data_IF_942407398447
#
_entry.id   IF_942407398447
#
_cell.length_a   1.000
_cell.length_b   1.000
_cell.length_c   1.000
_cell.angle_alpha   90.00
_cell.angle_beta   90.00
_cell.angle_gamma   90.00
#
_symmetry.space_group_name_H-M   'P 1'
#
loop_
_entity.id
_entity.type
_entity.pdbx_description
1 polymer ?
#
# COMPACT_ATOMS: atom_id res chain seq x y z
N UNK A 1 -9.65 17.66 6.02
CA UNK A 1 -9.55 15.81 5.46
C UNK A 1 -9.97 14.48 6.57
N UNK A 2 -10.41 13.41 6.13
CA UNK A 2 -10.46 12.50 7.00
C UNK A 2 -9.38 11.34 7.91
N UNK A 3 -9.10 11.72 8.59
CA UNK A 3 -8.28 11.08 9.27
C UNK A 3 -8.48 10.06 10.54
N UNK A 4 -10.08 10.95 10.82
CA UNK A 4 -10.85 9.95 12.13
C UNK A 4 -10.41 8.82 12.24
N UNK A 5 -9.94 7.99 13.02
CA UNK A 5 -9.66 6.36 13.24
C UNK A 5 -9.05 5.86 12.90
N UNK A 6 -7.97 6.83 12.04
CA UNK A 6 -6.54 6.09 11.51
C UNK A 6 -5.52 6.07 12.22
N UNK A 7 -4.48 5.21 12.50
CA UNK A 7 -3.79 4.45 13.05
C UNK A 7 -2.43 4.75 12.72
N UNK A 8 -1.37 5.73 13.43
CA UNK A 8 0.12 5.69 12.44
C UNK A 8 0.69 5.50 13.83
N UNK A 9 2.16 4.96 13.14
CA UNK A 9 3.26 5.62 14.57
C UNK A 9 3.30 6.88 14.89
N UNK A 10 3.95 7.13 15.83
CA UNK A 10 4.05 8.52 16.09
C UNK A 10 5.47 9.65 15.02
N UNK A 11 5.94 9.00 15.27
CA UNK A 11 7.11 9.32 14.57
C UNK A 11 6.62 9.64 12.91
N UNK A 12 5.91 9.03 12.46
CA UNK A 12 5.33 8.73 11.12
C UNK A 12 4.24 9.12 10.56
N UNK A 13 2.73 9.59 11.61
CA UNK A 13 2.15 10.30 11.93
C UNK A 13 2.14 11.52 11.02
N UNK A 14 0.89 11.89 10.07
CA UNK A 14 1.20 13.61 9.32
C UNK A 14 1.38 14.79 10.31
N UNK A 15 1.47 15.88 10.05
CA UNK A 15 1.90 17.02 11.32
C UNK A 15 0.71 17.38 11.57
N UNK A 16 1.02 17.93 13.20
CA UNK A 16 -0.06 18.24 13.88
C UNK A 16 0.12 20.29 13.48
N UNK A 17 -1.06 21.16 13.76
CA UNK A 17 -2.26 20.93 14.19
C UNK A 17 -2.97 20.44 12.59
N UNK A 18 -3.76 19.16 12.54
CA UNK A 18 -3.66 18.53 11.42
C UNK A 18 -5.10 19.20 10.32
N UNK A 19 -5.54 20.57 11.10
CA UNK A 19 -6.40 21.21 10.28
C UNK A 19 -7.53 22.35 11.44
N UNK A 20 -8.23 23.22 10.61
CA UNK A 20 -9.08 24.18 11.69
C UNK A 20 -10.27 22.66 11.83
N UNK A 21 -10.44 22.43 13.40
CA UNK A 21 -11.12 21.69 14.08
C UNK A 21 -10.48 20.28 14.09
N UNK A 22 -9.53 20.22 14.38
CA UNK A 22 -8.76 18.54 14.13
C UNK A 22 -9.59 18.03 15.45
N UNK A 23 -9.93 16.83 15.56
CA UNK A 23 -10.31 15.67 16.35
C UNK A 23 -9.22 14.28 16.92
N UNK A 24 -8.08 14.27 15.80
CA UNK A 24 -6.83 13.37 15.78
C UNK A 24 -6.78 13.05 17.57
N UNK A 25 -6.68 11.94 18.01
CA UNK A 25 -6.76 10.97 18.92
C UNK A 25 -5.25 11.04 18.99
N UNK A 26 -4.94 11.37 20.06
CA UNK A 26 -3.31 11.32 20.37
C UNK A 26 -3.25 9.91 21.64
N UNK A 27 -4.43 9.03 22.11
CA UNK A 27 -4.39 8.26 22.51
C UNK A 27 -3.52 7.19 22.44
N UNK A 28 -2.66 6.61 23.04
CA UNK A 28 -1.60 5.83 22.50
C UNK A 28 -2.59 4.83 22.41
N UNK A 29 -2.44 3.85 21.32
CA UNK A 29 -3.09 2.57 20.97
C UNK A 29 -2.29 1.73 21.34
N UNK A 30 -2.54 0.58 22.35
CA UNK A 30 -1.51 -0.46 22.39
C UNK A 30 -1.42 -1.35 21.52
N UNK A 31 0.40 -1.42 21.20
CA UNK A 31 0.49 -2.45 20.15
C UNK A 31 -0.17 -3.90 19.44
N UNK A 32 -0.59 -4.55 20.91
CA UNK A 32 -1.21 -5.83 20.70
C UNK A 32 -2.79 -5.75 20.17
N UNK A 33 -3.20 -4.64 20.35
CA UNK A 33 -4.70 -4.05 19.76
C UNK A 33 -4.85 -3.25 18.43
N UNK A 34 -3.33 -2.88 18.07
CA UNK A 34 -3.02 -2.34 16.81
C UNK A 34 -2.97 -4.19 15.75
N UNK A 35 -1.42 -4.75 16.28
CA UNK A 35 -1.32 -6.17 15.77
C UNK A 35 -2.70 -6.93 15.68
N UNK A 36 -3.33 -6.84 16.51
CA UNK A 36 -4.94 -7.92 16.00
C UNK A 36 -5.88 -7.44 15.28
N UNK A 37 -5.57 -5.64 14.90
CA UNK A 37 -6.79 -5.54 14.42
C UNK A 37 -6.33 -5.01 12.92
N UNK A 38 -4.93 -4.75 12.46
CA UNK A 38 -4.48 -4.38 11.39
C UNK A 38 -4.51 -5.07 10.20
N UNK A 39 -5.34 -4.75 9.40
CA UNK A 39 -6.31 -5.13 7.98
C UNK A 39 -5.82 -4.54 6.73
N UNK A 40 -5.64 -6.27 5.57
CA UNK A 40 -4.82 -4.97 4.34
C UNK A 40 -6.34 -5.57 3.20
N UNK A 41 -6.07 -5.05 2.44
CA UNK A 41 -7.06 -5.05 1.26
C UNK A 41 -6.32 -4.23 -0.32
N UNK A 42 -7.16 -5.38 -1.25
CA UNK A 42 -6.38 -4.82 -2.43
C UNK A 42 -7.35 -5.38 -3.29
N UNK A 43 -8.03 -4.50 -4.39
CA UNK A 43 -9.02 -5.08 -5.08
C UNK A 43 -8.26 -6.03 -6.16
N UNK A 44 -8.74 -6.92 -6.74
CA UNK A 44 -8.10 -7.88 -8.10
C UNK A 44 -7.87 -6.74 -8.87
N UNK A 45 -8.92 -6.28 -9.43
CA UNK A 45 -8.74 -5.48 -10.73
C UNK A 45 -7.53 -4.32 -10.50
N UNK A 46 -6.36 -4.06 -9.61
CA UNK A 46 -5.46 -3.76 -9.28
C UNK A 46 -4.48 -4.47 -10.25
N UNK A 47 -4.60 -5.77 -10.09
CA UNK A 47 -3.58 -6.79 -10.58
C UNK A 47 -4.60 -6.78 -12.13
N UNK A 48 -5.33 -6.83 -11.98
CA UNK A 48 -5.93 -7.26 -13.62
C UNK A 48 -7.28 -6.75 -13.72
N UNK A 49 -7.29 -5.99 -14.48
CA UNK A 49 -6.16 -5.25 -15.73
C UNK A 49 -5.41 -4.79 -15.43
N UNK A 50 -5.15 -3.88 -14.65
CA UNK A 50 -4.59 -2.95 -14.27
C UNK A 50 -2.77 -3.09 -14.59
N UNK A 51 -2.62 -4.13 -14.07
CA UNK A 51 -1.04 -4.28 -13.75
C UNK A 51 -0.88 -5.38 -15.52
N UNK A 52 -1.23 -6.16 -15.37
CA UNK A 52 -1.72 -7.29 -16.21
C UNK A 52 -1.92 -6.64 -18.15
N UNK A 53 -2.79 -5.39 -17.87
CA UNK A 53 -3.58 -5.59 -18.91
C UNK A 53 -3.94 -6.58 -19.69
N UNK A 54 -4.50 -7.75 -19.55
CA UNK A 54 -5.53 -8.07 -20.24
C UNK A 54 -6.63 -7.96 -20.88
N UNK A 55 -7.61 -6.74 -20.53
CA UNK A 55 -8.58 -6.41 -21.75
C UNK A 55 -7.70 -5.50 -22.52
N UNK A 56 -6.34 -5.09 -22.80
CA UNK A 56 -6.17 -4.09 -23.36
C UNK A 56 -6.37 -2.96 -23.17
N UNK A 57 -7.19 -2.41 -22.35
CA UNK A 57 -7.79 -1.07 -22.07
C UNK A 57 -7.10 -0.31 -21.37
N UNK A 58 -5.81 -0.87 -21.04
CA UNK A 58 -5.22 -0.06 -19.87
C UNK A 58 -3.03 0.00 -20.24
N UNK A 59 -3.38 0.87 -21.15
CA UNK A 59 -1.63 0.91 -21.97
C UNK A 59 -1.01 2.00 -21.08
N UNK A 60 -0.65 1.77 -19.75
CA UNK A 60 0.24 1.86 -18.86
C UNK A 60 1.88 1.41 -18.77
N UNK A 61 2.13 0.90 -20.05
CA UNK A 61 3.39 0.16 -19.49
C UNK A 61 3.59 -0.86 -18.56
N UNK A 62 2.97 -1.05 -17.89
CA UNK A 62 3.11 -1.78 -16.58
C UNK A 62 3.57 -3.27 -16.73
N UNK A 63 2.28 -3.70 -17.70
CA UNK A 63 2.19 -5.02 -18.23
C UNK A 63 3.87 -5.69 -18.84
N UNK A 64 4.53 -4.35 -19.23
CA UNK A 64 5.88 -4.69 -19.56
C UNK A 64 6.75 -5.03 -19.00
N UNK A 65 7.08 -3.99 -17.72
CA UNK A 65 7.54 -4.15 -16.44
C UNK A 65 7.85 -5.46 -15.99
N UNK A 66 6.39 -6.01 -15.35
CA UNK A 66 6.38 -7.36 -15.17
C UNK A 66 6.58 -8.40 -16.05
N UNK A 67 6.07 -8.30 -17.57
CA UNK A 67 6.96 -9.49 -17.88
C UNK A 67 8.57 -9.77 -18.30
N UNK A 68 9.22 -8.06 -18.17
CA UNK A 68 9.92 -7.97 -18.35
C UNK A 68 10.86 -9.03 -16.68
N UNK A 69 10.10 -8.64 -15.98
CA UNK A 69 10.29 -9.68 -14.37
C UNK A 69 9.91 -11.05 -15.08
N UNK A 70 9.20 -11.27 -15.77
CA UNK A 70 8.63 -13.33 -16.05
C UNK A 70 7.22 -12.83 -14.86
N UNK A 71 6.99 -12.28 -14.89
CA UNK A 71 5.04 -12.55 -14.41
C UNK A 71 4.81 -12.60 -15.21
N UNK A 72 3.57 -13.24 -15.25
CA UNK A 72 2.32 -13.34 -16.39
C UNK A 72 1.15 -13.12 -15.22
N UNK A 73 -0.34 -12.73 -16.13
CA UNK A 73 -1.43 -12.93 -15.34
C UNK A 73 -1.82 -14.21 -14.06
N UNK A 74 -1.61 -15.40 -14.40
CA UNK A 74 -1.22 -16.27 -13.81
C UNK A 74 -0.68 -15.86 -12.35
N UNK A 75 0.12 -15.08 -12.43
CA UNK A 75 0.47 -14.61 -10.84
C UNK A 75 0.07 -13.89 -10.08
N UNK A 76 -1.00 -12.87 -10.56
CA UNK A 76 -1.66 -12.14 -9.98
C UNK A 76 -2.14 -12.17 -8.83
N UNK A 77 -2.69 -13.29 -8.33
CA UNK A 77 -3.20 -13.68 -7.01
C UNK A 77 -1.56 -14.08 -5.85
N UNK A 78 -0.75 -14.32 -6.58
CA UNK A 78 0.12 -14.75 -5.32
C UNK A 78 0.72 -12.98 -5.24
N UNK A 79 1.06 -12.02 -6.26
CA UNK A 79 1.99 -10.80 -6.60
C UNK A 79 0.42 -10.24 -5.45
N UNK A 80 -0.59 -10.49 -5.37
CA UNK A 80 -1.52 -9.44 -4.65
C UNK A 80 -1.28 -10.35 -2.98
N UNK A 81 -1.24 -11.49 -2.68
CA UNK A 81 -0.86 -11.96 -1.50
C UNK A 81 0.29 -11.30 -0.79
N UNK A 82 1.09 -11.24 -1.76
CA UNK A 82 2.88 -10.97 -1.37
C UNK A 82 2.75 -9.47 -0.85
N UNK A 83 2.54 -8.61 -1.84
CA UNK A 83 2.12 -7.06 -1.83
C UNK A 83 1.15 -6.96 -0.59
N UNK A 84 0.39 -7.59 -0.07
CA UNK A 84 -0.41 -7.92 0.84
C UNK A 84 0.06 -7.78 2.38
N UNK A 85 1.03 -8.70 2.18
CA UNK A 85 1.77 -9.45 3.39
C UNK A 85 2.96 -8.29 3.55
N UNK A 86 3.46 -8.07 2.71
CA UNK A 86 4.37 -6.69 2.63
C UNK A 86 3.85 -5.65 3.11
N UNK A 87 2.55 -5.08 3.10
CA UNK A 87 2.17 -4.28 2.84
C UNK A 87 1.78 -3.65 4.54
N UNK A 88 1.33 -5.10 4.80
CA UNK A 88 0.74 -5.49 6.59
C UNK A 88 2.01 -5.53 7.55
N UNK A 89 3.13 -6.31 7.30
CA UNK A 89 4.19 -6.07 7.69
C UNK A 89 5.19 -4.89 8.45
N UNK A 90 5.12 -4.19 7.28
CA UNK A 90 5.83 -2.68 6.80
C UNK A 90 4.81 -1.56 7.22
N UNK A 91 3.92 -1.53 7.44
CA UNK A 91 2.86 -1.18 7.90
C UNK A 91 3.04 -0.91 9.73
N UNK A 92 2.84 -2.50 9.86
CA UNK A 92 2.82 -2.30 11.85
C UNK A 92 4.07 -1.81 12.28
N UNK A 93 5.65 -2.25 11.57
CA UNK A 93 6.73 -1.71 11.99
C UNK A 93 6.86 -0.34 11.40
N UNK A 94 6.31 0.92 11.08
CA UNK A 94 6.90 1.90 10.69
C UNK A 94 6.90 2.00 9.23
N UNK A 95 7.65 1.12 8.80
CA UNK A 95 8.66 1.28 7.25
C UNK A 95 7.63 1.81 6.29
N UNK A 96 7.03 3.19 6.26
CA UNK A 96 6.11 3.57 5.34
C UNK A 96 6.60 5.25 4.84
N UNK A 97 6.48 5.59 4.27
CA UNK A 97 6.86 7.02 3.78
C UNK A 97 5.08 7.30 3.95
N UNK A 98 5.23 9.18 4.37
CA UNK A 98 4.11 10.14 4.02
C UNK A 98 3.65 10.34 2.79
N UNK A 99 2.70 9.86 1.85
CA UNK A 99 1.97 10.87 0.90
C UNK A 99 1.06 11.83 0.83
N UNK A 100 0.42 12.04 -0.22
CA UNK A 100 -0.61 13.16 -0.45
C UNK A 100 -1.83 12.77 0.53
N UNK A 101 -1.75 14.10 1.38
CA UNK A 101 -3.09 13.97 2.38
C UNK A 101 -3.97 14.94 1.68
N UNK A 102 -5.19 14.13 1.43
CA UNK A 102 -6.45 15.01 0.81
C UNK A 102 -7.57 14.68 1.33
N UNK A 103 -8.77 15.12 0.35
CA UNK A 103 -10.00 14.77 1.06
C UNK A 103 -10.67 13.21 1.78
N UNK A 104 -9.54 12.85 0.94
CA UNK A 104 -9.94 10.96 0.96
C UNK A 104 -8.81 10.47 2.02
N UNK A 105 -8.05 11.11 2.91
CA UNK A 105 -7.51 10.68 4.17
C UNK A 105 -5.84 10.65 3.68
N UNK A 106 -5.27 10.39 4.27
CA UNK A 106 -3.41 10.06 3.97
C UNK A 106 -3.05 9.17 3.40
N UNK A 107 -1.93 9.48 2.18
CA UNK A 107 -1.28 8.22 1.26
C UNK A 107 -0.36 7.77 1.94
N UNK A 108 -0.29 6.99 2.26
CA UNK A 108 1.05 6.42 2.56
C UNK A 108 1.78 5.25 1.07
N UNK A 109 3.33 5.54 1.31
CA UNK A 109 4.09 4.52 0.16
C UNK A 109 4.55 3.51 0.63
N UNK A 110 4.92 2.77 0.21
CA UNK A 110 5.55 1.13 1.06
C UNK A 110 6.18 0.76 0.27
N UNK A 111 7.56 0.32 0.41
CA UNK A 111 8.27 -0.16 -0.80
C UNK A 111 8.01 -1.76 -0.29
N UNK A 112 8.01 -2.41 -1.55
CA UNK A 112 8.19 -3.79 -1.65
C UNK A 112 9.06 -4.51 -2.23
N UNK A 113 9.81 -5.82 -2.09
CA UNK A 113 10.33 -6.52 -2.92
C UNK A 113 10.22 -7.68 -3.44
N UNK A 114 9.90 -8.13 -4.81
CA UNK A 114 9.91 -9.65 -4.98
C UNK A 114 10.73 -10.47 -5.94
N UNK A 115 10.74 -11.41 -5.69
CA UNK A 115 12.07 -11.95 -6.76
C UNK A 115 11.66 -11.86 -8.02
N UNK A 116 12.96 -12.21 -9.22
CA UNK A 116 12.81 -12.10 -10.30
C UNK A 116 12.35 -13.50 -10.68
N UNK A 117 10.82 -13.74 -11.30
CA UNK A 117 10.64 -15.10 -12.03
C UNK A 117 11.60 -15.48 -13.32
N UNK A 118 12.26 -14.85 -13.96
CA UNK A 118 12.45 -14.67 -15.44
C UNK A 118 14.67 -14.80 -15.42
N UNK A 119 14.86 -15.11 -13.81
CA UNK A 119 16.50 -15.11 -13.95
C UNK A 119 16.96 -14.74 -12.17
N UNK A 120 17.85 -14.46 -11.85
CA UNK A 120 18.62 -13.70 -10.61
C UNK A 120 18.40 -12.83 -9.92
N UNK A 121 17.93 -12.51 -8.56
CA UNK A 121 18.02 -11.41 -8.01
C UNK A 121 16.20 -10.84 -7.78
N UNK A 122 16.32 -10.02 -6.62
CA UNK A 122 14.93 -9.04 -6.48
C UNK A 122 14.85 -8.25 -6.91
N UNK A 123 13.59 -7.40 -7.25
CA UNK A 123 12.91 -6.21 -7.26
C UNK A 123 12.32 -5.37 -6.75
N UNK A 124 12.69 -4.45 -6.28
CA UNK A 124 12.27 -3.56 -5.25
C UNK A 124 11.00 -2.37 -6.01
N UNK A 125 9.68 -2.02 -5.87
CA UNK A 125 9.49 -0.80 -6.23
C UNK A 125 8.06 -0.39 -5.05
N UNK A 126 7.81 0.92 -5.26
CA UNK A 126 6.63 1.42 -4.31
C UNK A 126 5.13 1.20 -4.31
N UNK A 127 4.62 0.70 -3.49
CA UNK A 127 2.82 0.72 -3.93
C UNK A 127 2.55 1.90 -2.88
N UNK A 128 1.08 2.28 -3.55
CA UNK A 128 0.64 3.27 -2.73
C UNK A 128 -0.69 2.67 -1.91
N UNK A 129 -0.87 3.45 -1.18
CA UNK A 129 -1.80 3.21 0.77
C UNK A 129 -2.81 3.77 1.04
N UNK A 130 -3.75 3.66 1.29
CA UNK A 130 -4.75 4.45 1.81
C UNK A 130 -4.93 4.23 3.05
N UNK A 131 -4.59 5.17 4.52
CA UNK A 131 -5.15 4.48 5.49
C UNK A 131 -6.41 4.94 5.94
N UNK A 132 -6.75 3.88 6.24
CA UNK A 132 -8.19 3.82 7.19
C UNK A 132 -8.31 3.70 8.47
N UNK A 133 -9.69 4.05 9.00
CA UNK A 133 -10.03 3.77 10.31
C UNK A 133 -9.69 2.19 10.81
N UNK A 134 -9.18 1.93 12.11
CA UNK A 134 -8.97 1.39 12.88
C UNK A 134 -7.74 0.41 12.39
N UNK A 135 -6.61 1.31 11.74
CA UNK A 135 -5.89 0.30 11.24
C UNK A 135 -5.76 -0.26 9.88
N UNK A 136 -6.80 -0.45 8.80
CA UNK A 136 -7.13 -0.78 7.91
C UNK A 136 -6.02 -0.33 6.78
N UNK A 137 -5.20 -0.54 5.75
CA UNK A 137 -4.78 -0.27 4.81
C UNK A 137 -5.36 -0.76 3.59
N UNK A 138 -5.73 0.31 2.49
CA UNK A 138 -6.21 -0.44 1.01
C UNK A 138 -5.09 -0.12 0.14
N UNK A 139 -5.11 -1.06 -0.74
CA UNK A 139 -3.85 -0.53 -2.04
C UNK A 139 -4.95 0.26 -3.00
N UNK A 140 -4.10 1.81 -3.43
CA UNK A 140 -4.17 2.09 -4.68
C UNK A 140 -3.80 1.97 -5.58
N UNK A 141 -2.58 2.53 -5.18
CA UNK A 141 -1.45 2.38 -6.65
C UNK A 141 -0.22 0.89 -6.28
N UNK A 142 -0.74 -0.45 -7.43
CA UNK A 142 -0.14 -1.23 -7.14
C UNK A 142 1.35 -1.11 -7.09
N UNK A 143 1.58 -0.71 -8.32
CA UNK A 143 3.41 0.07 -8.98
C UNK A 143 3.20 1.54 -8.63
N UNK A 144 3.73 2.35 -8.16
CA UNK A 144 4.35 3.60 -8.45
C UNK A 144 5.70 3.64 -8.70
N UNK A 145 6.27 4.40 -9.87
CA UNK A 145 7.50 4.47 -10.31
C UNK A 145 8.68 4.55 -9.01
N UNK A 146 9.69 4.61 -9.16
CA UNK A 146 10.79 4.99 -8.74
C UNK A 146 11.16 5.79 -8.07
#
# INVERSE_FOLDING_TARGET
MRLDGCWFQEEKAPPCPHHPFCHCTLDLIPYAVVFGNVSVYSDYGKFDPYLFNTTGLQTHNKEKLFKEWGYTVDDARWLQAEIERQGRERYLSGQYELGKLNMFGQRINIRVTIPRKDGFGDISFVTGWMVKPNGQIKLNTPYGGK
#
